data_IF_935835528231
#
_entry.id   IF_935835528231
#
_cell.length_a   1.000
_cell.length_b   1.000
_cell.length_c   1.000
_cell.angle_alpha   90.00
_cell.angle_beta   90.00
_cell.angle_gamma   90.00
#
_symmetry.space_group_name_H-M   'P 1'
#
loop_
_entity.id
_entity.type
_entity.pdbx_description
1 polymer ?
#
# COMPACT_ATOMS: atom_id res chain seq x y z
N UNK A 1 -17.89 7.91 2.57
CA UNK A 1 -16.68 8.95 1.51
C UNK A 1 -16.10 7.62 0.42
N UNK A 2 -16.02 7.88 -0.60
CA UNK A 2 -15.45 6.61 -1.40
C UNK A 2 -13.91 6.89 -1.20
N UNK A 3 -13.09 5.58 -1.51
CA UNK A 3 -11.78 5.29 -0.81
C UNK A 3 -11.09 5.96 -2.30
N UNK A 4 -10.34 6.67 -2.01
CA UNK A 4 -9.27 7.32 -2.70
C UNK A 4 -8.08 6.55 -2.85
N UNK A 5 -7.78 6.10 -4.58
CA UNK A 5 -6.74 4.87 -4.92
C UNK A 5 -5.69 5.72 -5.50
N UNK A 6 -4.58 5.55 -4.75
CA UNK A 6 -3.18 5.89 -5.91
C UNK A 6 -2.45 4.92 -5.22
N UNK A 7 -1.65 4.70 -6.77
CA UNK A 7 -0.99 3.67 -7.47
C UNK A 7 0.60 4.06 -6.89
N UNK A 8 1.23 3.18 -6.20
CA UNK A 8 2.50 2.98 -5.08
C UNK A 8 3.36 2.38 -6.79
N UNK A 9 4.69 2.60 -6.60
CA UNK A 9 6.01 2.26 -7.60
C UNK A 9 6.93 1.57 -6.30
N UNK A 10 7.58 0.36 -6.61
CA UNK A 10 8.68 -0.23 -5.86
C UNK A 10 8.52 -0.44 -4.73
N UNK A 11 9.54 -0.63 -3.70
CA UNK A 11 9.00 -0.84 -2.42
C UNK A 11 8.59 -0.06 -1.46
N UNK A 12 8.82 1.23 -1.48
CA UNK A 12 9.09 2.56 -0.65
C UNK A 12 7.98 3.68 -0.81
N UNK A 13 7.50 4.54 -0.15
CA UNK A 13 6.03 5.23 0.02
C UNK A 13 7.03 6.67 -0.53
N UNK A 14 6.68 6.96 -1.56
CA UNK A 14 7.13 8.18 -2.31
C UNK A 14 5.76 9.35 -2.78
N UNK A 15 6.24 10.35 -2.86
CA UNK A 15 5.11 11.59 -2.97
C UNK A 15 3.76 11.30 -2.86
N UNK A 16 2.62 11.11 -3.27
CA UNK A 16 1.48 11.63 -2.92
C UNK A 16 1.40 10.18 -1.88
N UNK A 17 1.39 9.19 -1.54
CA UNK A 17 1.19 8.49 -0.96
C UNK A 17 1.92 8.43 0.38
N UNK A 18 3.28 8.89 0.02
CA UNK A 18 4.15 9.02 1.34
C UNK A 18 3.33 10.65 1.81
N UNK A 19 2.76 11.48 1.27
CA UNK A 19 2.17 12.35 2.01
C UNK A 19 0.99 11.53 3.08
N UNK A 20 -0.15 10.95 2.21
CA UNK A 20 -1.01 10.64 2.70
C UNK A 20 -0.63 9.97 4.02
N UNK A 21 0.43 8.70 3.76
CA UNK A 21 0.80 8.14 5.45
C UNK A 21 0.98 9.15 6.22
N UNK A 22 1.77 10.18 5.97
CA UNK A 22 2.08 11.48 7.03
C UNK A 22 1.14 12.04 7.70
N UNK A 23 -0.05 12.51 6.67
CA UNK A 23 -1.28 12.57 7.22
C UNK A 23 -1.99 11.97 8.00
N UNK A 24 -1.78 10.46 8.16
CA UNK A 24 -2.82 9.39 9.08
C UNK A 24 -2.80 10.12 10.04
N UNK A 25 -4.51 10.05 10.81
CA UNK A 25 -5.19 10.32 11.80
C UNK A 25 -5.85 9.16 12.67
N UNK A 26 -5.52 8.82 13.94
CA UNK A 26 -6.84 8.06 14.35
C UNK A 26 -8.11 7.56 13.78
N UNK A 27 -8.33 6.79 13.74
CA UNK A 27 -9.64 6.09 12.85
C UNK A 27 -9.40 6.26 11.19
N UNK A 28 -8.77 6.41 10.90
CA UNK A 28 -8.16 6.27 9.21
C UNK A 28 -8.11 5.52 8.96
N UNK A 29 -8.09 4.57 7.93
CA UNK A 29 -8.27 3.36 6.77
C UNK A 29 -7.38 3.47 5.88
N UNK A 30 -6.80 2.41 5.72
CA UNK A 30 -5.84 1.82 4.56
C UNK A 30 -5.91 0.79 3.92
N UNK A 31 -6.61 0.14 2.87
CA UNK A 31 -6.26 -0.65 2.10
C UNK A 31 -5.01 -0.69 0.72
N UNK A 32 -4.33 -1.40 1.13
CA UNK A 32 -3.09 -1.90 0.26
C UNK A 32 -3.43 -3.50 -0.57
N UNK A 33 -3.60 -2.74 -1.80
CA UNK A 33 -4.44 -3.90 -3.11
C UNK A 33 -3.39 -3.80 -4.21
N UNK A 34 -3.64 -4.99 -5.25
CA UNK A 34 -2.83 -5.28 -5.90
C UNK A 34 -1.43 -5.39 -5.74
N UNK A 35 -1.11 -5.82 -4.39
CA UNK A 35 0.43 -5.48 -3.90
C UNK A 35 1.35 -7.04 -4.79
N UNK A 36 2.43 -6.52 -5.63
CA UNK A 36 3.50 -7.09 -5.74
C UNK A 36 4.60 -7.53 -5.37
N UNK A 37 5.27 -9.13 -4.78
CA UNK A 37 6.33 -8.75 -4.52
C UNK A 37 7.41 -10.10 -5.02
N UNK A 38 9.11 -9.90 -4.95
CA UNK A 38 9.89 -10.64 -5.40
C UNK A 38 10.73 -11.24 -4.40
N UNK A 39 10.25 -12.90 -4.26
CA UNK A 39 11.18 -13.28 -3.26
C UNK A 39 12.13 -14.34 -3.69
N UNK A 40 13.33 -14.70 -3.03
CA UNK A 40 14.49 -15.63 -3.84
C UNK A 40 14.04 -16.80 -3.95
N UNK A 41 14.17 -16.68 -5.78
CA UNK A 41 13.90 -17.94 -6.39
C UNK A 41 12.11 -17.73 -7.40
N UNK A 42 11.68 -16.55 -6.97
CA UNK A 42 10.59 -16.19 -7.89
C UNK A 42 10.95 -15.88 -9.48
N UNK A 43 10.63 -16.59 -10.66
CA UNK A 43 10.59 -16.46 -12.10
C UNK A 43 10.26 -15.18 -12.23
N UNK A 44 9.19 -14.28 -11.49
CA UNK A 44 8.87 -12.93 -11.87
C UNK A 44 8.00 -12.20 -10.94
N UNK A 45 7.70 -11.61 -10.23
CA UNK A 45 7.32 -10.78 -9.37
C UNK A 45 5.73 -11.56 -9.07
N UNK A 46 5.27 -11.43 -8.11
CA UNK A 46 3.85 -12.58 -7.72
C UNK A 46 2.77 -11.55 -7.12
N UNK A 47 1.39 -11.75 -7.71
CA UNK A 47 0.91 -10.68 -6.31
C UNK A 47 0.67 -11.83 -5.44
N UNK A 48 0.04 -11.29 -4.55
CA UNK A 48 -0.38 -11.54 -2.73
C UNK A 48 -0.97 -10.87 -2.01
N UNK A 49 -1.88 -11.86 -0.97
CA UNK A 49 -2.85 -10.87 -0.77
C UNK A 49 -2.84 -9.53 0.05
N UNK A 50 -4.00 -8.55 -0.53
CA UNK A 50 -3.98 -7.36 0.21
C UNK A 50 -4.06 -7.64 1.19
N UNK A 51 -3.53 -5.95 2.04
CA UNK A 51 -3.35 -6.04 3.25
C UNK A 51 -4.46 -4.74 3.53
N UNK A 52 -5.15 -4.86 5.04
CA UNK A 52 -5.92 -3.25 5.58
C UNK A 52 -5.33 -3.24 6.92
N UNK A 53 -5.40 -1.68 7.17
CA UNK A 53 -4.85 -1.22 8.24
C UNK A 53 -5.66 -0.17 9.06
N UNK A 54 -6.22 0.00 10.17
CA UNK A 54 -6.62 0.64 10.81
C UNK A 54 -6.44 1.59 11.98
N UNK A 55 -5.95 2.91 11.96
CA UNK A 55 -4.93 3.87 12.22
C UNK A 55 -5.84 3.91 14.03
N UNK A 56 -4.92 3.77 14.94
CA UNK A 56 -5.13 3.77 16.20
C UNK A 56 -4.17 5.39 17.60
#
# INVERSE_FOLDING_TARGET
SDPVALKGTGGRFMGRILSAIREAKPGDQYAFTDVKVNCPGDIAGRRVNGLSFKIR
#
